data_IF_634478518662
#
_entry.id   IF_634478518662
#
_cell.length_a   1.000
_cell.length_b   1.000
_cell.length_c   1.000
_cell.angle_alpha   90.00
_cell.angle_beta   90.00
_cell.angle_gamma   90.00
#
_symmetry.space_group_name_H-M   'P 1'
#
loop_
_entity.id
_entity.type
_entity.pdbx_description
1 polymer ?
#
# COMPACT_ATOMS: atom_id res chain seq x y z
N UNK A 1 -5.53 -19.94 -5.00
CA UNK A 1 -6.15 -18.50 -4.62
C UNK A 1 -4.43 -17.37 -4.72
N UNK A 2 -3.19 -18.71 -4.62
CA UNK A 2 -1.62 -17.36 -4.80
C UNK A 2 -1.75 -16.74 -5.78
N UNK A 3 -2.41 -16.91 -6.78
CA UNK A 3 -1.70 -16.62 -8.18
C UNK A 3 -2.66 -15.13 -8.93
N UNK A 4 -3.45 -14.45 -7.88
CA UNK A 4 -4.35 -13.40 -7.93
C UNK A 4 -3.75 -12.02 -8.03
N UNK A 5 -3.86 -11.32 -9.33
CA UNK A 5 -3.35 -10.38 -9.63
C UNK A 5 -4.63 -9.42 -9.48
N UNK A 6 -4.21 -8.27 -8.68
CA UNK A 6 -5.37 -7.41 -8.46
C UNK A 6 -4.77 -6.16 -9.17
N UNK A 7 -5.88 -5.89 -10.29
CA UNK A 7 -5.98 -4.34 -10.66
C UNK A 7 -5.33 -3.45 -10.59
N UNK A 8 -4.57 -2.52 -10.61
CA UNK A 8 -4.12 -1.64 -10.29
C UNK A 8 -5.20 -0.50 -9.83
N UNK A 9 -6.34 -0.28 -10.70
CA UNK A 9 -7.41 0.67 -9.98
C UNK A 9 -8.30 0.16 -8.58
N UNK A 10 -8.21 -1.38 -9.03
CA UNK A 10 -9.03 -1.32 -7.86
C UNK A 10 -8.38 -1.31 -6.51
N UNK A 11 -7.07 -2.03 -6.34
CA UNK A 11 -5.81 -1.75 -5.25
C UNK A 11 -6.07 -0.18 -4.46
N UNK A 12 -5.77 0.42 -5.73
CA UNK A 12 -5.90 2.22 -5.29
C UNK A 12 -7.05 2.82 -4.69
N UNK A 13 -8.43 1.97 -5.36
CA UNK A 13 -9.78 2.19 -4.52
C UNK A 13 -9.49 1.72 -3.13
N UNK A 14 -9.15 0.31 -2.71
CA UNK A 14 -9.48 -0.14 -1.87
C UNK A 14 -8.27 0.95 -0.81
N UNK A 15 -7.15 0.94 -0.90
CA UNK A 15 -6.36 1.94 -0.16
C UNK A 15 -6.62 3.60 -0.01
N UNK A 16 -7.59 3.95 -1.09
CA UNK A 16 -8.44 5.32 -0.63
C UNK A 16 -9.42 5.17 0.21
N UNK A 17 -10.10 4.12 0.05
CA UNK A 17 -11.29 3.89 1.16
C UNK A 17 -10.58 3.54 2.52
N UNK A 18 -9.70 2.73 3.04
CA UNK A 18 -8.85 2.39 4.04
C UNK A 18 -8.22 3.77 4.72
N UNK A 19 -7.57 4.55 3.78
CA UNK A 19 -7.32 5.89 4.59
C UNK A 19 -8.50 6.34 4.80
N UNK A 20 -9.42 6.62 4.34
CA UNK A 20 -10.86 7.29 4.66
C UNK A 20 -11.19 6.87 5.96
N UNK A 21 -10.92 5.54 5.73
CA UNK A 21 -11.28 4.68 7.33
C UNK A 21 -11.02 5.36 8.39
N UNK A 22 -9.37 4.79 8.70
CA UNK A 22 -8.74 5.35 9.05
C UNK A 22 -7.19 5.77 8.69
N UNK A 23 -7.12 7.53 9.28
CA UNK A 23 -6.08 8.08 8.67
C UNK A 23 -5.13 7.70 9.00
N UNK A 24 -3.76 7.98 8.42
CA UNK A 24 -2.90 7.54 9.20
C UNK A 24 -1.82 8.21 10.18
N UNK A 25 -1.43 7.44 10.97
CA UNK A 25 -0.49 8.40 12.05
C UNK A 25 0.03 9.96 11.63
N UNK A 26 -0.03 11.03 11.78
CA UNK A 26 0.27 11.90 11.38
C UNK A 26 1.31 12.50 12.26
N UNK A 27 2.58 12.26 11.78
CA UNK A 27 3.81 13.45 12.62
C UNK A 27 3.51 14.93 12.86
N UNK A 28 3.54 15.49 14.06
CA UNK A 28 3.11 16.93 13.78
C UNK A 28 3.48 17.75 12.71
N UNK A 29 5.28 17.52 12.36
CA UNK A 29 5.49 17.80 10.93
C UNK A 29 5.00 17.18 9.70
N UNK A 30 4.50 16.48 9.31
CA UNK A 30 4.03 15.70 8.45
C UNK A 30 3.25 14.44 8.39
N UNK A 31 2.35 14.60 6.98
CA UNK A 31 1.58 13.59 6.50
C UNK A 31 1.55 12.46 5.80
N UNK A 32 1.29 11.33 6.40
CA UNK A 32 1.50 10.89 4.87
C UNK A 32 0.98 10.31 4.13
N UNK A 33 0.90 10.50 2.90
CA UNK A 33 0.64 10.85 1.91
C UNK A 33 0.47 9.25 0.64
N UNK A 34 -0.24 8.61 0.86
CA UNK A 34 -0.11 7.37 -0.68
C UNK A 34 -0.58 8.07 -2.17
N UNK A 35 0.19 8.11 -2.81
CA UNK A 35 -0.44 8.43 -4.43
C UNK A 35 -0.85 7.50 -4.96
N UNK A 36 -0.24 6.16 -5.28
CA UNK A 36 -0.78 5.40 -6.07
C UNK A 36 -0.03 3.78 -5.83
N UNK A 37 -0.38 2.81 -5.58
CA UNK A 37 -0.03 1.51 -5.61
C UNK A 37 -0.36 0.57 -7.16
N UNK A 38 0.76 -0.40 -6.65
CA UNK A 38 0.75 -1.56 -7.74
C UNK A 38 0.95 -3.31 -7.25
N UNK A 39 0.68 -4.00 -7.53
CA UNK A 39 1.40 -5.15 -7.50
C UNK A 39 2.27 -5.71 -8.42
N UNK A 40 3.32 -5.81 -7.95
CA UNK A 40 4.71 -6.40 -8.50
C UNK A 40 5.08 -7.67 -8.38
N UNK A 41 4.69 -8.28 -7.76
CA UNK A 41 4.82 -10.13 -7.62
C UNK A 41 3.87 -10.62 -7.47
N UNK A 42 3.09 -11.56 -8.02
CA UNK A 42 2.17 -12.62 -7.67
C UNK A 42 2.78 -13.36 -6.58
N UNK A 43 3.95 -13.96 -6.59
CA UNK A 43 4.14 -15.37 -5.40
C UNK A 43 5.94 -14.61 -5.30
N UNK A 44 5.95 -14.29 -3.77
CA UNK A 44 4.84 -13.93 -2.98
C UNK A 44 3.90 -12.49 -3.51
N UNK A 45 2.80 -12.57 -2.97
CA UNK A 45 1.93 -11.31 -3.34
C UNK A 45 2.77 -10.09 -2.71
N UNK A 46 2.86 -8.92 -3.61
CA UNK A 46 3.72 -8.25 -3.29
C UNK A 46 3.20 -6.97 -4.01
N UNK A 47 3.39 -5.83 -3.39
CA UNK A 47 2.17 -4.54 -3.57
C UNK A 47 3.74 -3.22 -3.18
N UNK A 48 3.86 -2.43 -4.18
CA UNK A 48 4.21 -1.40 -4.06
C UNK A 48 3.78 -0.13 -4.26
N UNK A 49 4.10 0.42 -3.40
CA UNK A 49 3.15 2.14 -3.02
C UNK A 49 4.46 3.10 -2.86
N UNK A 50 3.63 4.02 -3.91
CA UNK A 50 4.55 5.00 -3.97
C UNK A 50 3.15 6.41 -3.03
N UNK A 51 4.94 6.95 -2.21
CA UNK A 51 4.29 8.13 -0.77
C UNK A 51 5.11 9.06 -0.97
N UNK A 52 4.94 10.00 -0.11
CA UNK A 52 5.80 11.26 -0.03
C UNK A 52 7.01 11.06 0.98
N UNK A 53 7.21 10.24 1.57
CA UNK A 53 7.88 9.80 2.34
C UNK A 53 7.96 8.59 3.13
N UNK A 54 8.71 7.56 2.75
CA UNK A 54 8.60 6.09 3.49
C UNK A 54 9.22 6.35 5.05
N UNK A 55 9.93 6.71 5.45
CA UNK A 55 10.22 6.69 6.48
C UNK A 55 8.20 7.88 7.69
N UNK A 56 7.83 8.03 7.11
CA UNK A 56 6.40 8.22 8.03
C UNK A 56 5.69 6.74 7.95
N UNK A 57 6.21 6.11 7.04
CA UNK A 57 4.94 4.81 7.21
C UNK A 57 5.41 3.78 8.66
N UNK A 58 4.46 4.14 9.57
CA UNK A 58 4.73 3.54 10.97
C UNK A 58 4.30 2.14 10.60
N UNK A 59 4.72 0.73 11.10
CA UNK A 59 4.71 -0.35 10.92
C UNK A 59 3.58 -1.02 11.25
N UNK A 60 2.58 -0.43 11.97
CA UNK A 60 1.22 -0.40 12.71
C UNK A 60 0.49 -0.36 11.38
N UNK A 61 0.49 1.31 10.88
CA UNK A 61 -0.08 1.28 9.45
C UNK A 61 0.19 0.51 8.50
N UNK A 62 1.47 0.04 8.05
CA UNK A 62 1.57 -1.07 7.15
C UNK A 62 0.68 -1.92 7.60
N UNK A 63 1.11 -2.91 9.09
CA UNK A 63 -0.12 -3.96 8.72
C UNK A 63 -1.58 -3.34 8.76
N UNK A 64 -1.96 -2.64 8.85
CA UNK A 64 -3.45 -2.32 8.93
C UNK A 64 -3.86 -2.18 7.36
N UNK A 65 -3.23 -1.74 6.21
CA UNK A 65 -3.40 -1.73 5.00
C UNK A 65 -3.08 -3.07 4.52
N UNK A 66 -1.80 -4.26 5.10
CA UNK A 66 -2.13 -5.70 5.17
C UNK A 66 -3.37 -6.30 5.10
N UNK A 67 -3.98 -6.02 6.35
CA UNK A 67 -4.62 -6.36 7.10
C UNK A 67 -6.45 -6.08 6.05
N UNK A 68 -6.53 -5.04 4.97
CA UNK A 68 -7.46 -4.38 4.06
C UNK A 68 -7.28 -5.21 3.14
N UNK A 69 -6.02 -5.30 2.30
CA UNK A 69 -6.10 -6.25 1.50
C UNK A 69 -6.64 -7.72 1.81
N UNK A 70 -5.95 -8.33 2.87
CA UNK A 70 -6.21 -9.65 2.45
C UNK A 70 -7.47 -9.76 3.05
N UNK A 71 -8.23 -8.52 3.92
CA UNK A 71 -9.67 -9.01 4.37
C UNK A 71 -10.54 -9.04 3.10
N UNK A 72 -10.29 -8.19 1.76
CA UNK A 72 -11.04 -8.00 0.76
C UNK A 72 -10.51 -9.05 -0.60
N UNK A 73 -9.44 -9.55 -0.63
CA UNK A 73 -8.82 -10.67 -1.64
C UNK A 73 -8.88 -11.51 -1.50
N UNK A 74 -8.77 -11.77 -0.12
CA UNK A 74 -8.06 -13.23 0.52
C UNK A 74 -6.41 -13.62 0.27
N UNK A 75 -5.78 -14.05 0.77
CA UNK A 75 -4.55 -14.48 0.95
C UNK A 75 -4.05 -15.70 1.91
N UNK A 76 -5.01 -16.35 2.56
CA UNK A 76 -5.00 -17.21 3.33
C UNK A 76 -3.86 -18.20 3.66
N UNK A 77 -2.73 -18.43 4.17
CA UNK A 77 -0.93 -18.79 3.72
C UNK A 77 -0.27 -18.65 3.19
N UNK A 78 -0.55 -17.47 2.69
CA UNK A 78 0.71 -16.92 1.86
C UNK A 78 1.12 -15.23 2.29
N UNK A 79 1.81 -14.92 2.57
CA UNK A 79 2.60 -13.79 3.57
C UNK A 79 2.68 -13.01 2.03
N UNK A 80 1.93 -11.23 2.49
CA UNK A 80 1.62 -10.66 1.73
C UNK A 80 2.83 -9.28 1.78
N UNK A 81 3.63 -8.89 1.22
CA UNK A 81 4.51 -8.10 1.33
C UNK A 81 4.50 -6.57 0.92
N UNK A 82 4.31 -5.51 1.78
CA UNK A 82 4.62 -4.50 1.27
C UNK A 82 5.65 -3.90 1.29
N UNK A 83 5.56 -2.73 0.47
CA UNK A 83 7.05 -2.31 0.22
C UNK A 83 6.38 -0.69 -0.39
N UNK A 84 6.98 0.19 0.27
CA UNK A 84 6.76 1.84 0.05
C UNK A 84 7.84 2.46 -0.10
N UNK A 85 7.67 3.36 -1.46
CA UNK A 85 8.92 3.83 -2.07
C UNK A 85 8.61 5.41 -1.82
N UNK A 86 9.41 6.36 -1.47
CA UNK A 86 9.57 8.09 -1.15
C UNK A 86 9.21 8.07 -2.86
N UNK A 87 8.13 8.82 -3.13
CA UNK A 87 8.37 9.13 -4.67
C UNK A 87 9.28 10.62 -5.07
N UNK A 88 10.37 10.12 -6.16
CA UNK A 88 11.51 11.09 -5.60
C UNK A 88 11.09 12.19 -6.89
N UNK A 89 10.95 13.58 -7.12
CA UNK A 89 10.71 14.33 -8.17
C UNK A 89 10.82 13.90 -9.24
N UNK A 90 12.12 13.08 -9.87
CA UNK A 90 12.13 12.71 -11.25
C UNK A 90 11.31 11.37 -11.30
N UNK A 91 10.66 11.31 -10.71
CA UNK A 91 9.72 10.50 -11.53
C UNK A 91 8.23 11.08 -11.47
N UNK A 92 8.03 11.95 -11.30
CA UNK A 92 6.96 12.71 -11.32
C UNK A 92 7.29 13.38 -13.20
N UNK A 93 7.90 12.85 -14.26
CA UNK A 93 8.09 13.43 -15.44
C UNK A 93 8.04 12.41 -16.23
N UNK A 94 7.67 11.30 -16.17
CA UNK A 94 7.77 9.85 -16.58
C UNK A 94 6.22 9.80 -16.79
#
# INVERSE_FOLDING_TARGET
>A
ERLIRIPTIELNKLVREAVLKHAPPSSPSARLKIFYGTQVRVDPPTFLFHVNDAELVHFSYERYLENQIRQKYGFLGTPIRLSFRTRTRSEREK
#
